data_IF_723915138202
#
_entry.id   IF_723915138202
#
_cell.length_a   1.000
_cell.length_b   1.000
_cell.length_c   1.000
_cell.angle_alpha   90.00
_cell.angle_beta   90.00
_cell.angle_gamma   90.00
#
_symmetry.space_group_name_H-M   'P 1'
#
loop_
_entity.id
_entity.type
_entity.pdbx_description
1 polymer ?
#
# COMPACT_ATOMS: atom_id res chain seq x y z
N UNK A 1 -11.35 -7.45 -3.66
CA UNK A 1 -10.80 -7.71 -2.63
C UNK A 1 -11.08 -7.62 -0.69
N UNK A 2 -11.44 -5.86 -1.09
CA UNK A 2 -12.11 -5.22 0.40
C UNK A 2 -12.93 -6.21 1.07
N UNK A 3 -13.75 -6.96 0.86
CA UNK A 3 -14.84 -7.36 2.04
C UNK A 3 -13.45 -8.97 2.41
N UNK A 4 -12.71 -9.59 1.79
CA UNK A 4 -12.08 -10.42 2.30
C UNK A 4 -10.72 -10.17 3.36
N UNK A 5 -10.55 -8.79 3.05
CA UNK A 5 -9.62 -7.71 3.89
C UNK A 5 -9.88 -7.65 5.27
N UNK A 6 -11.01 -6.87 5.30
CA UNK A 6 -12.17 -6.62 6.00
C UNK A 6 -12.39 -7.75 6.76
N UNK A 7 -12.70 -9.14 6.64
CA UNK A 7 -13.26 -10.55 6.97
C UNK A 7 -11.55 -10.91 7.68
N UNK A 8 -10.67 -11.06 6.92
CA UNK A 8 -8.97 -11.49 7.85
C UNK A 8 -8.68 -10.65 8.59
N UNK A 9 -9.41 -9.37 9.12
CA UNK A 9 -8.77 -8.46 9.94
C UNK A 9 -7.37 -7.78 9.77
N UNK A 10 -7.40 -7.35 8.30
CA UNK A 10 -6.29 -6.64 7.94
C UNK A 10 -6.84 -5.17 7.63
N UNK A 11 -8.11 -5.11 7.08
CA UNK A 11 -8.75 -3.52 6.90
C UNK A 11 -8.73 -2.55 8.32
N UNK A 12 -8.66 -1.91 8.03
CA UNK A 12 -8.97 -0.68 9.38
C UNK A 12 -10.49 -0.46 9.29
N UNK A 13 -10.92 -0.44 10.33
CA UNK A 13 -11.78 -0.81 11.33
C UNK A 13 -12.41 0.50 10.57
N UNK A 14 -14.16 0.61 10.40
CA UNK A 14 -14.72 1.67 9.77
C UNK A 14 -16.06 1.63 11.47
N UNK A 15 -15.82 2.50 11.93
CA UNK A 15 -16.49 2.42 13.46
C UNK A 15 -17.01 4.16 13.45
N UNK A 16 -18.41 4.39 13.01
CA UNK A 16 -19.39 5.63 13.01
C UNK A 16 -20.29 5.87 13.65
N UNK A 17 -20.75 6.63 14.16
CA UNK A 17 -22.04 7.42 14.87
C UNK A 17 -22.32 8.19 15.19
N UNK A 18 -23.43 8.52 14.31
CA UNK A 18 -23.64 10.55 14.62
C UNK A 18 -22.88 10.75 13.51
N UNK A 19 -22.15 10.59 12.35
CA UNK A 19 -21.08 11.43 11.70
C UNK A 19 -20.20 11.76 12.36
N UNK A 20 -19.99 10.80 13.44
CA UNK A 20 -18.29 11.23 14.18
C UNK A 20 -17.42 9.81 14.51
N UNK A 21 -16.32 9.92 13.51
CA UNK A 21 -15.20 8.47 13.32
C UNK A 21 -14.99 8.46 15.05
N UNK A 22 -15.30 7.16 15.15
CA UNK A 22 -14.51 6.57 16.55
C UNK A 22 -13.66 5.47 15.98
N UNK A 23 -12.86 5.04 16.83
CA UNK A 23 -11.42 4.14 16.76
C UNK A 23 -11.83 3.49 15.53
N UNK A 24 -10.84 3.57 14.89
CA UNK A 24 -10.42 2.67 13.72
C UNK A 24 -9.94 1.41 13.58
N UNK A 25 -9.54 0.88 14.88
CA UNK A 25 -8.94 -0.38 15.31
C UNK A 25 -9.10 -1.46 14.19
N UNK A 26 -8.32 -2.37 13.83
CA UNK A 26 -8.66 -3.02 13.20
C UNK A 26 -9.58 -4.31 13.87
N UNK A 27 -10.52 -5.40 13.03
CA UNK A 27 -11.41 -6.15 13.52
C UNK A 27 -10.28 -7.28 14.09
N UNK A 28 -11.23 -8.20 14.74
CA UNK A 28 -10.25 -9.29 15.57
C UNK A 28 -10.12 -10.51 13.89
N UNK A 29 -10.91 -10.26 13.05
CA UNK A 29 -11.05 -10.87 11.33
C UNK A 29 -11.18 -12.45 12.02
N UNK A 30 -10.20 -13.53 10.94
CA UNK A 30 -9.86 -14.58 11.23
C UNK A 30 -8.48 -14.68 11.66
N UNK A 31 -7.96 -15.04 12.87
CA UNK A 31 -7.16 -15.24 14.00
C UNK A 31 -5.49 -15.67 13.17
N UNK A 32 -6.24 -17.04 12.44
CA UNK A 32 -5.14 -18.17 12.05
C UNK A 32 -4.83 -17.33 10.40
N UNK A 33 -5.55 -16.85 9.81
CA UNK A 33 -5.20 -15.91 8.26
C UNK A 33 -4.50 -15.26 8.00
N UNK A 34 -4.44 -14.01 9.54
CA UNK A 34 -4.41 -12.81 10.09
C UNK A 34 -2.50 -12.95 10.95
N UNK A 35 -2.44 -14.07 10.94
CA UNK A 35 -0.87 -14.46 11.91
C UNK A 35 -0.12 -14.63 11.00
N UNK A 36 -0.21 -15.44 9.63
CA UNK A 36 0.27 -16.15 8.67
C UNK A 36 0.62 -15.19 7.62
N UNK A 37 -0.19 -13.79 7.53
CA UNK A 37 -0.16 -13.16 6.51
C UNK A 37 1.03 -12.02 7.14
N UNK A 38 0.58 -11.58 8.51
CA UNK A 38 2.01 -10.87 9.59
C UNK A 38 2.99 -11.15 9.29
N UNK A 39 3.22 -12.52 8.81
CA UNK A 39 4.41 -13.70 9.53
C UNK A 39 5.02 -13.25 8.01
N UNK A 40 4.38 -13.40 6.93
CA UNK A 40 4.47 -13.68 5.62
C UNK A 40 4.86 -11.78 5.06
N UNK A 41 4.16 -11.00 5.72
CA UNK A 41 4.56 -9.59 5.22
C UNK A 41 5.63 -9.31 5.72
N UNK A 42 6.30 -10.16 7.57
CA UNK A 42 7.76 -9.61 7.88
C UNK A 42 8.54 -10.26 7.28
N UNK A 43 8.54 -11.49 6.70
CA UNK A 43 9.45 -12.41 5.49
C UNK A 43 9.66 -11.29 4.19
N UNK A 44 8.53 -10.66 3.88
CA UNK A 44 9.02 -9.82 2.45
C UNK A 44 9.78 -8.53 2.88
N UNK A 45 9.54 -8.29 3.78
CA UNK A 45 10.41 -6.81 4.27
C UNK A 45 12.02 -7.55 4.52
N UNK A 46 12.12 -8.73 4.73
CA UNK A 46 13.64 -9.20 4.70
C UNK A 46 13.94 -9.84 3.30
N UNK A 47 12.94 -9.31 2.31
CA UNK A 47 13.46 -10.09 0.70
C UNK A 47 14.03 -8.93 0.11
N UNK A 48 14.90 -8.76 -0.69
CA UNK A 48 15.54 -7.61 -0.90
C UNK A 48 15.01 -7.49 -2.39
N UNK A 49 14.76 -5.86 -3.15
CA UNK A 49 14.71 -5.86 -4.21
C UNK A 49 13.35 -6.14 -4.82
N UNK A 50 12.44 -6.28 -3.58
CA UNK A 50 10.91 -6.53 -3.91
C UNK A 50 9.73 -5.39 -3.91
N UNK A 51 8.60 -4.83 -4.16
CA UNK A 51 7.74 -3.90 -4.37
C UNK A 51 7.47 -4.21 -2.43
N UNK A 52 7.04 -5.30 -2.48
CA UNK A 52 6.74 -5.60 -0.65
C UNK A 52 7.61 -4.84 0.22
N UNK A 53 8.61 -5.36 -0.02
CA UNK A 53 10.25 -4.71 1.08
C UNK A 53 10.13 -3.21 0.70
N UNK A 54 9.88 -2.61 -0.47
CA UNK A 54 10.17 -1.12 -0.37
C UNK A 54 9.06 -0.46 0.16
N UNK A 55 7.45 -1.15 -0.14
CA UNK A 55 6.53 -0.90 0.81
C UNK A 55 6.20 -0.72 2.31
N UNK A 56 7.36 -1.79 2.76
CA UNK A 56 7.38 -2.08 4.27
C UNK A 56 8.30 -0.58 4.54
N UNK A 57 9.63 -0.59 4.09
CA UNK A 57 10.47 -0.04 4.67
C UNK A 57 10.17 1.37 4.83
N UNK A 58 9.21 1.95 3.38
CA UNK A 58 8.92 3.50 3.47
C UNK A 58 7.91 3.69 4.44
N UNK A 59 6.72 2.98 5.28
CA UNK A 59 6.22 3.19 5.70
C UNK A 59 6.43 3.11 7.13
N UNK A 60 7.56 2.19 7.68
CA UNK A 60 8.36 1.43 8.64
C UNK A 60 8.58 2.93 9.65
N UNK A 61 9.16 3.90 8.86
CA UNK A 61 10.18 4.64 9.50
C UNK A 61 9.18 6.04 10.18
N UNK A 62 7.76 5.67 9.43
CA UNK A 62 6.71 7.06 10.18
C UNK A 62 5.63 6.43 11.17
N UNK A 63 5.31 4.71 10.96
CA UNK A 63 4.02 4.49 11.89
C UNK A 63 4.34 3.29 12.49
N UNK A 64 5.89 2.71 12.27
CA UNK A 64 6.32 1.93 13.35
C UNK A 64 5.77 -0.09 12.89
N UNK A 65 6.83 -0.86 13.21
CA UNK A 65 7.14 -1.86 12.48
C UNK A 65 5.87 -2.46 12.52
N UNK A 66 4.91 -2.92 13.76
CA UNK A 66 3.74 -3.47 14.23
C UNK A 66 2.65 -3.17 12.56
N UNK A 67 2.52 -2.01 12.60
CA UNK A 67 1.50 -1.36 11.70
C UNK A 67 1.16 -1.82 10.54
N UNK A 68 2.90 -1.34 9.70
CA UNK A 68 3.32 -1.71 8.57
C UNK A 68 3.26 -2.97 8.18
N UNK A 69 3.48 -4.15 8.79
CA UNK A 69 3.12 -5.66 9.15
C UNK A 69 2.01 -5.66 8.21
N UNK A 70 0.53 -5.18 9.73
CA UNK A 70 -0.82 -5.40 9.25
C UNK A 70 -0.88 -4.66 7.28
N UNK A 71 -0.28 -3.48 7.16
CA UNK A 71 -0.39 -2.76 6.02
C UNK A 71 0.34 -3.72 4.76
N UNK A 72 1.10 -4.24 4.82
CA UNK A 72 1.70 -5.31 3.79
C UNK A 72 1.23 -6.74 3.98
N UNK A 73 0.50 -6.77 5.17
CA UNK A 73 -0.06 -8.30 4.82
C UNK A 73 -1.75 -7.57 4.33
N UNK A 74 -2.07 -6.68 4.26
CA UNK A 74 -3.77 -6.56 3.42
C UNK A 74 -3.36 -6.14 2.36
N UNK A 75 -1.83 -6.17 2.03
CA UNK A 75 -1.19 -6.03 0.61
C UNK A 75 -1.13 -7.19 -0.58
N UNK A 76 -0.72 -8.03 0.37
CA UNK A 76 -0.51 -9.98 0.46
C UNK A 76 -1.52 -10.11 -0.07
N UNK A 77 -2.60 -9.92 0.83
CA UNK A 77 -3.95 -10.73 0.63
C UNK A 77 -4.83 -10.10 -0.55
N UNK A 78 -4.82 -8.50 -0.83
CA UNK A 78 -5.02 -8.21 -2.13
C UNK A 78 -4.79 -8.59 -2.70
N UNK A 79 -3.52 -9.14 -3.26
CA UNK A 79 -2.39 -9.71 -4.52
C UNK A 79 -3.20 -11.16 -4.31
N UNK A 80 -3.20 -11.52 -3.41
CA UNK A 80 -3.87 -12.96 -3.46
C UNK A 80 -5.05 -13.55 -4.01
N UNK A 81 -5.68 -12.51 -3.72
CA UNK A 81 -7.37 -12.40 -4.14
C UNK A 81 -7.50 -12.01 -5.67
N UNK A 82 -6.57 -11.13 -6.28
CA UNK A 82 -6.75 -10.53 -7.54
C UNK A 82 -6.22 -12.10 -7.96
N UNK A 83 -4.46 -12.75 -7.80
CA UNK A 83 -4.55 -13.69 -8.49
C UNK A 83 -5.24 -14.93 -8.69
N UNK A 84 -5.59 -15.47 -7.61
CA UNK A 84 -6.69 -16.06 -7.55
C UNK A 84 -7.96 -15.82 -8.63
N UNK A 85 -8.39 -15.24 -8.64
CA UNK A 85 -9.91 -14.41 -9.52
C UNK A 85 -9.60 -14.01 -10.87
N UNK A 86 -8.14 -13.99 -10.96
CA UNK A 86 -7.89 -13.74 -12.60
C UNK A 86 -7.12 -14.53 -13.18
N UNK A 87 -6.37 -15.67 -12.08
CA UNK A 87 -5.83 -16.84 -12.54
C UNK A 87 -4.78 -16.26 -12.86
N UNK A 88 -3.72 -15.26 -13.11
CA UNK A 88 -2.80 -14.61 -13.24
C UNK A 88 -1.69 -14.82 -11.87
N UNK A 89 -0.31 -15.22 -12.99
CA UNK A 89 0.82 -15.05 -11.89
C UNK A 89 1.53 -13.74 -10.83
N UNK A 90 1.64 -13.65 -9.72
CA UNK A 90 2.46 -12.54 -9.70
C UNK A 90 3.14 -11.49 -10.43
N UNK A 91 3.07 -10.84 -10.75
CA UNK A 91 4.36 -9.71 -11.09
C UNK A 91 5.13 -8.93 -10.43
N UNK A 92 6.23 -8.97 -10.28
CA UNK A 92 6.73 -8.14 -9.48
C UNK A 92 7.04 -6.55 -9.59
N UNK A 93 6.84 -5.90 -8.99
CA UNK A 93 6.40 -4.46 -9.60
C UNK A 93 8.30 -3.38 -9.37
N UNK A 94 8.82 -4.58 -8.29
CA UNK A 94 10.15 -4.33 -8.27
C UNK A 94 10.37 -3.21 -7.18
N UNK A 95 11.66 -2.63 -6.65
CA UNK A 95 11.86 -1.78 -5.70
C UNK A 95 11.47 -0.55 -5.85
N UNK A 96 11.58 0.35 -7.14
CA UNK A 96 11.46 1.58 -7.58
C UNK A 96 9.85 1.86 -8.16
N UNK A 97 9.01 1.11 -7.51
CA UNK A 97 7.95 1.12 -8.05
C UNK A 97 7.33 2.76 -7.67
N UNK A 98 7.73 2.73 -6.32
CA UNK A 98 7.07 4.19 -5.40
C UNK A 98 7.77 5.41 -5.45
N UNK A 99 8.47 5.51 -6.28
CA UNK A 99 9.85 6.75 -6.57
C UNK A 99 9.80 6.79 -7.63
N UNK A 100 9.13 5.93 -8.72
CA UNK A 100 8.90 6.23 -10.44
C UNK A 100 7.32 6.87 -9.81
N UNK A 101 6.20 6.08 -9.50
CA UNK A 101 4.49 6.61 -8.84
C UNK A 101 5.11 8.40 -8.35
N UNK A 102 6.25 7.78 -7.53
CA UNK A 102 6.16 10.07 -6.76
C UNK A 102 6.67 10.76 -7.62
N UNK A 103 7.99 10.39 -8.75
CA UNK A 103 8.26 11.22 -9.59
C UNK A 103 6.89 11.65 -10.56
N UNK A 104 5.97 10.96 -11.29
CA UNK A 104 5.12 11.44 -11.71
C UNK A 104 3.69 12.54 -10.82
N UNK A 105 4.23 12.11 -9.64
CA UNK A 105 2.66 12.81 -9.31
C UNK A 105 3.54 13.94 -8.80
N UNK A 106 4.99 14.62 -8.89
CA UNK A 106 5.22 15.52 -8.72
C UNK A 106 5.64 16.18 -10.15
N UNK A 107 5.92 15.66 -10.81
CA UNK A 107 6.05 16.41 -12.11
C UNK A 107 3.79 17.16 -12.48
N UNK A 108 3.37 15.81 -12.10
CA UNK A 108 1.91 16.39 -12.12
C UNK A 108 1.67 17.74 -11.82
N UNK A 109 1.85 17.88 -10.32
CA UNK A 109 2.03 18.97 -9.16
C UNK A 109 2.57 20.44 -9.51
N UNK A 110 3.91 20.32 -10.33
CA UNK A 110 4.69 20.81 -10.99
C UNK A 110 4.38 22.12 -12.21
N UNK A 111 3.56 20.93 -12.84
CA UNK A 111 3.02 21.06 -13.52
C UNK A 111 1.58 22.48 -13.85
N UNK A 112 1.22 21.80 -12.99
CA UNK A 112 -0.31 22.48 -11.88
C UNK A 112 -0.12 24.24 -11.67
N UNK A 113 1.54 24.06 -11.02
CA UNK A 113 1.76 24.87 -10.36
C UNK A 113 1.99 26.11 -11.12
N UNK A 114 2.93 26.07 -12.18
CA UNK A 114 2.94 26.64 -13.34
C UNK A 114 2.33 27.40 -14.24
N UNK A 115 1.01 26.56 -14.27
CA UNK A 115 -0.01 26.92 -15.30
C UNK A 115 -0.47 28.38 -14.17
N UNK A 116 -0.78 27.82 -13.28
CA UNK A 116 -1.63 28.48 -12.07
C UNK A 116 -0.71 29.91 -12.05
N UNK A 117 0.44 29.92 -12.31
CA UNK A 117 1.10 31.37 -12.67
C UNK A 117 1.71 31.58 -13.83
N UNK A 118 0.56 31.49 -15.00
CA UNK A 118 0.16 32.15 -16.28
C UNK A 118 1.28 31.24 -17.40
N UNK A 119 2.08 30.73 -16.83
CA UNK A 119 3.35 29.66 -16.90
C UNK A 119 3.63 28.67 -17.81
N UNK A 120 3.64 28.46 -19.32
CA UNK A 120 3.37 27.53 -20.35
C UNK A 120 4.73 26.35 -19.90
N UNK A 121 4.45 25.33 -19.29
CA UNK A 121 5.41 24.61 -18.71
C UNK A 121 5.21 23.40 -19.96
N UNK A 122 6.22 22.63 -20.12
CA UNK A 122 7.12 21.48 -21.16
C UNK A 122 8.00 20.59 -20.42
N UNK A 123 7.84 19.38 -20.11
CA UNK A 123 8.53 18.30 -19.63
C UNK A 123 9.40 17.82 -20.50
N UNK A 124 10.53 17.52 -20.70
CA UNK A 124 11.42 16.71 -21.76
C UNK A 124 12.33 15.59 -20.86
N UNK A 125 12.27 14.61 -21.24
CA UNK A 125 13.45 13.68 -20.74
C UNK A 125 14.66 14.13 -20.98
N UNK A 126 15.44 14.25 -19.75
CA UNK A 126 16.88 14.55 -20.33
C UNK A 126 17.52 12.53 -20.49
N UNK A 127 18.11 12.49 -21.14
CA UNK A 127 18.85 11.47 -21.92
C UNK A 127 20.14 11.22 -21.30
#
# INVERSE_FOLDING_TARGET
AAHLCSWAGVAPGNNESAGKRKSSRTRKGNEKLRSVLVEAARAAAHTKDTYLSAQYHRIAARRGVNRVAVAVAHSILTIVYYLLKRKERYNELGVNYYEERKKEIIVKQSIKKLEALRLKATVENAV
#
